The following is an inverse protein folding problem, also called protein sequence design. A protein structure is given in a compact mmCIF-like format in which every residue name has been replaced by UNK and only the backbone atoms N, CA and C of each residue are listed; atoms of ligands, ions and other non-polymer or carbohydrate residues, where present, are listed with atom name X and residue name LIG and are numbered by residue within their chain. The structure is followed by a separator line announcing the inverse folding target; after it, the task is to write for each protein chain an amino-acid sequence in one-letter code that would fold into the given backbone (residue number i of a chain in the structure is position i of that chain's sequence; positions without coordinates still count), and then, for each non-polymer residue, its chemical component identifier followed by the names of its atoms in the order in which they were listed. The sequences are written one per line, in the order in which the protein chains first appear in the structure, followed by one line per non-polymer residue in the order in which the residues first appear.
data_IF_449614504185
#
_entry.id   IF_449614504185
#
_cell.length_a   1.000
_cell.length_b   1.000
_cell.length_c   1.000
_cell.angle_alpha   90.00
_cell.angle_beta   90.00
_cell.angle_gamma   90.00
#
_symmetry.space_group_name_H-M   'P 1'
#
loop_
_entity.id
_entity.type
_entity.pdbx_description
1 polymer ?
#
# COMPACT_ATOMS: atom_id res chain seq x y z
N UNK A 1 -23.49 53.06 31.50
CA UNK A 1 -23.33 52.32 29.70
C UNK A 1 -24.35 51.61 30.14
N UNK A 2 -24.81 51.20 28.38
CA UNK A 2 -25.79 49.88 27.57
C UNK A 2 -25.51 48.48 28.12
N UNK A 3 -25.75 47.23 28.24
CA UNK A 3 -27.50 47.80 27.19
C UNK A 3 -28.66 46.46 27.66
N UNK A 4 -29.63 46.58 27.28
CA UNK A 4 -31.30 45.16 27.58
C UNK A 4 -31.03 44.10 26.96
N UNK A 5 -31.85 43.36 27.45
CA UNK A 5 -31.84 42.33 26.42
C UNK A 5 -33.40 42.28 26.33
N UNK A 6 -34.69 42.53 25.59
CA UNK A 6 -35.93 42.42 25.03
C UNK A 6 -36.38 41.00 25.41
N UNK A 7 -37.39 40.92 26.03
CA UNK A 7 -38.28 39.28 25.65
C UNK A 7 -39.35 39.51 24.84
N UNK A 8 -39.56 38.87 24.15
CA UNK A 8 -41.05 38.35 23.37
C UNK A 8 -40.82 37.84 21.58
N UNK A 9 -41.19 37.04 21.28
CA UNK A 9 -42.50 36.25 21.19
C UNK A 9 -43.04 35.62 19.99
N UNK A 10 -42.99 34.29 20.22
CA UNK A 10 -43.92 33.07 19.57
C UNK A 10 -44.99 33.62 18.92
N UNK A 11 -45.18 33.79 17.85
CA UNK A 11 -46.61 34.01 16.79
C UNK A 11 -47.02 33.88 15.29
N UNK A 12 -47.36 32.76 14.97
CA UNK A 12 -48.26 32.18 13.82
C UNK A 12 -48.02 32.65 12.52
N UNK A 13 -47.60 32.50 11.11
CA UNK A 13 -48.25 31.80 10.02
C UNK A 13 -48.46 31.02 9.30
N UNK A 14 -49.89 30.32 9.03
CA UNK A 14 -49.74 29.42 8.03
C UNK A 14 -50.47 29.77 6.19
N UNK A 15 -49.77 30.11 5.41
CA UNK A 15 -49.60 30.05 3.90
C UNK A 15 -50.43 28.98 2.83
N UNK A 16 -51.03 28.17 2.96
CA UNK A 16 -51.34 27.45 1.81
C UNK A 16 -50.65 28.11 0.64
N UNK A 17 -49.99 27.46 -0.40
CA UNK A 17 -50.04 27.79 -1.97
C UNK A 17 -49.86 26.06 -2.89
N UNK A 18 -51.35 26.58 -3.20
CA UNK A 18 -51.20 25.20 -4.71
C UNK A 18 -50.54 25.27 -5.42
N UNK A 19 -50.28 23.92 -5.80
CA UNK A 19 -49.74 23.71 -7.11
C UNK A 19 -50.17 24.36 -8.08
N UNK A 20 -49.11 24.96 -9.26
CA UNK A 20 -49.08 24.89 -10.10
C UNK A 20 -48.77 24.02 -11.35
N UNK A 21 -48.82 23.40 -12.13
CA UNK A 21 -48.23 22.60 -13.23
C UNK A 21 -46.74 23.25 -13.96
N UNK A 22 -45.67 23.04 -14.02
CA UNK A 22 -44.54 23.44 -14.50
C UNK A 22 -44.69 22.81 -16.16
N UNK A 23 -44.48 23.98 -17.36
CA UNK A 23 -44.70 23.48 -18.63
C UNK A 23 -43.44 22.79 -18.68
N UNK A 24 -43.05 21.66 -19.30
CA UNK A 24 -42.37 20.65 -20.19
C UNK A 24 -41.67 21.37 -21.36
N UNK A 25 -40.26 21.95 -20.83
CA UNK A 25 -39.40 22.64 -22.00
C UNK A 25 -38.47 21.64 -23.07
N UNK A 26 -38.63 21.58 -24.56
CA UNK A 26 -38.37 20.43 -24.98
C UNK A 26 -36.83 20.44 -25.18
N UNK A 27 -36.69 18.91 -25.13
CA UNK A 27 -35.14 18.89 -25.23
C UNK A 27 -34.44 19.20 -26.49
N UNK A 28 -33.21 19.98 -26.14
CA UNK A 28 -32.11 20.49 -26.90
C UNK A 28 -31.10 19.29 -27.36
N UNK A 29 -31.60 18.76 -28.41
CA UNK A 29 -30.33 17.66 -28.91
C UNK A 29 -28.92 18.69 -29.06
N UNK A 30 -28.17 18.37 -28.21
CA UNK A 30 -26.60 18.08 -28.56
C UNK A 30 -25.78 17.36 -28.75
N UNK A 31 -26.20 16.93 -30.45
CA UNK A 31 -25.77 16.47 -31.15
C UNK A 31 -23.99 17.06 -31.41
N UNK A 32 -22.70 16.54 -30.76
CA UNK A 32 -21.22 16.87 -30.47
C UNK A 32 -20.72 17.20 -29.38
N UNK A 33 -20.54 16.43 -28.89
CA UNK A 33 -19.36 16.28 -27.29
C UNK A 33 -18.52 14.61 -27.95
N UNK A 34 -17.39 14.97 -28.42
CA UNK A 34 -16.26 14.27 -28.54
C UNK A 34 -16.47 12.99 -27.87
N UNK A 35 -16.34 11.70 -28.65
CA UNK A 35 -16.20 10.43 -28.37
C UNK A 35 -14.72 10.65 -26.71
N UNK A 36 -15.53 10.82 -25.95
CA UNK A 36 -14.57 10.44 -24.75
C UNK A 36 -14.09 9.15 -24.79
N UNK A 37 -13.10 8.53 -24.90
CA UNK A 37 -12.44 7.45 -25.25
C UNK A 37 -13.01 7.06 -24.00
N UNK A 38 -13.87 6.35 -23.25
CA UNK A 38 -14.09 5.27 -22.06
C UNK A 38 -13.24 4.30 -22.24
N UNK A 39 -12.08 4.84 -21.77
CA UNK A 39 -11.85 3.12 -21.36
C UNK A 39 -12.32 2.60 -20.70
N UNK A 40 -11.93 1.46 -21.18
CA UNK A 40 -12.66 0.19 -20.66
C UNK A 40 -12.66 -0.20 -18.96
N UNK A 41 -13.62 0.02 -18.49
CA UNK A 41 -13.35 0.04 -17.21
C UNK A 41 -12.93 -1.26 -16.56
N UNK A 42 -11.82 -1.72 -15.93
CA UNK A 42 -11.29 -2.50 -15.63
C UNK A 42 -11.81 -3.79 -14.62
N UNK A 43 -11.89 -4.66 -14.60
CA UNK A 43 -12.33 -5.42 -14.10
C UNK A 43 -11.92 -5.27 -12.54
N UNK A 44 -11.75 -4.38 -11.42
CA UNK A 44 -11.59 -4.39 -10.07
C UNK A 44 -11.39 -6.01 -9.16
N UNK A 45 -12.02 -6.86 -10.04
CA UNK A 45 -11.57 -8.22 -9.65
C UNK A 45 -10.31 -9.48 -10.35
N UNK A 46 -9.81 -8.51 -10.90
CA UNK A 46 -8.95 -9.37 -11.86
C UNK A 46 -7.63 -9.12 -11.33
N UNK A 47 -7.05 -10.21 -11.25
CA UNK A 47 -5.72 -10.71 -10.73
C UNK A 47 -4.55 -11.27 -12.18
N UNK A 48 -3.62 -10.60 -12.11
CA UNK A 48 -1.86 -11.22 -12.25
C UNK A 48 -0.99 -11.50 -11.23
N UNK A 49 -0.55 -12.70 -11.47
CA UNK A 49 0.76 -13.05 -10.73
C UNK A 49 1.59 -12.15 -11.21
N UNK A 50 2.66 -11.47 -10.35
CA UNK A 50 3.99 -11.12 -11.04
C UNK A 50 5.22 -11.38 -10.56
N UNK A 51 5.89 -12.13 -11.22
CA UNK A 51 6.93 -12.55 -10.57
C UNK A 51 8.10 -11.95 -11.26
N UNK A 52 9.36 -12.41 -10.39
CA UNK A 52 10.29 -11.90 -10.69
C UNK A 52 11.01 -10.29 -10.39
N UNK A 53 11.83 -9.25 -10.89
CA UNK A 53 12.43 -8.07 -10.06
C UNK A 53 11.60 -6.79 -10.29
N UNK A 54 10.26 -6.67 -10.94
CA UNK A 54 9.32 -5.76 -10.97
C UNK A 54 9.80 -5.24 -12.57
N UNK A 55 10.84 -5.89 -13.21
CA UNK A 55 11.00 -5.55 -14.73
C UNK A 55 10.15 -5.10 -15.82
N UNK A 56 9.34 -4.26 -16.60
CA UNK A 56 8.07 -4.05 -17.55
C UNK A 56 8.70 -5.50 -18.51
N UNK A 57 10.26 -5.57 -19.28
CA UNK A 57 10.39 -6.75 -19.72
C UNK A 57 9.22 -8.36 -19.19
N UNK A 58 9.29 -7.80 -18.10
CA UNK A 58 9.22 -9.13 -17.63
C UNK A 58 7.73 -9.44 -17.10
N UNK A 59 7.10 -8.27 -17.79
CA UNK A 59 5.41 -8.46 -17.79
C UNK A 59 5.10 -7.45 -16.37
N UNK A 60 6.00 -7.35 -16.08
CA UNK A 60 5.46 -6.47 -14.55
C UNK A 60 4.58 -5.22 -15.63
N UNK A 61 3.90 -4.17 -14.82
CA UNK A 61 3.18 -2.93 -15.40
C UNK A 61 4.03 -1.60 -15.43
N UNK A 62 3.65 -1.42 -16.77
CA UNK A 62 4.50 0.36 -16.70
C UNK A 62 3.39 1.13 -16.01
N UNK A 63 4.34 2.71 -15.32
CA UNK A 63 3.57 3.58 -14.85
C UNK A 63 2.09 3.88 -15.70
N UNK A 64 2.05 4.18 -17.17
CA UNK A 64 1.04 4.66 -18.29
C UNK A 64 0.04 3.39 -17.66
N UNK A 65 0.42 1.88 -17.39
CA UNK A 65 -0.68 0.94 -16.78
C UNK A 65 -1.70 0.59 -16.05
N UNK A 66 -1.07 1.61 -14.91
CA UNK A 66 -1.40 1.84 -13.54
C UNK A 66 -2.78 2.58 -13.80
N UNK A 67 -4.13 2.68 -13.19
CA UNK A 67 -5.30 2.80 -12.94
C UNK A 67 -4.70 4.84 -12.96
N UNK A 68 -5.99 5.35 -13.48
CA UNK A 68 -5.69 6.96 -14.03
C UNK A 68 -5.23 7.83 -13.40
N UNK A 69 -5.91 7.68 -12.45
CA UNK A 69 -6.00 8.77 -11.33
C UNK A 69 -6.21 8.02 -9.80
N UNK A 70 -5.65 9.08 -8.79
CA UNK A 70 -6.21 8.83 -7.94
C UNK A 70 -7.43 8.30 -7.24
N UNK A 71 -8.28 9.41 -7.78
CA UNK A 71 -10.16 9.66 -7.36
C UNK A 71 -10.30 8.31 -7.91
N UNK A 72 -9.98 7.57 -9.03
CA UNK A 72 -10.73 6.36 -9.48
C UNK A 72 -10.02 5.51 -8.91
N UNK A 73 -9.08 5.27 -8.23
CA UNK A 73 -8.60 4.06 -7.60
C UNK A 73 -9.04 4.17 -5.81
N UNK A 74 -9.16 5.36 -5.69
CA UNK A 74 -9.77 5.34 -4.14
C UNK A 74 -11.14 5.42 -4.07
N UNK A 75 -12.04 5.55 -5.30
CA UNK A 75 -13.53 4.91 -5.48
C UNK A 75 -13.52 3.55 -5.22
N UNK A 76 -12.40 2.93 -6.40
CA UNK A 76 -12.71 1.67 -6.39
C UNK A 76 -12.52 0.56 -4.89
N UNK A 77 -11.91 1.25 -4.08
CA UNK A 77 -11.50 0.58 -2.50
C UNK A 77 -12.48 0.85 -1.74
N UNK A 78 -13.48 1.73 -2.08
CA UNK A 78 -14.72 2.48 -0.98
C UNK A 78 -15.47 1.76 -0.24
N UNK A 79 -15.74 0.44 -0.67
CA UNK A 79 -16.44 -0.47 -0.48
C UNK A 79 -15.64 -1.70 0.86
N UNK A 80 -14.32 -1.62 0.55
CA UNK A 80 -13.07 -2.05 0.91
C UNK A 80 -12.68 -1.19 2.71
N UNK A 81 -13.02 -0.07 2.30
CA UNK A 81 -12.62 0.73 3.04
C UNK A 81 -13.59 0.96 4.36
N UNK A 82 -15.06 1.12 3.81
CA UNK A 82 -16.12 1.16 4.56
C UNK A 82 -16.03 -0.19 5.91
N UNK A 83 -15.56 -0.88 5.19
CA UNK A 83 -15.57 -2.07 6.14
C UNK A 83 -14.35 -3.28 6.77
N UNK A 84 -13.29 -2.64 6.31
CA UNK A 84 -11.92 -2.95 6.57
C UNK A 84 -11.92 -3.43 8.05
N UNK A 85 -12.75 -2.22 8.98
CA UNK A 85 -11.56 -2.91 10.43
C UNK A 85 -12.95 -3.72 11.12
N UNK A 86 -13.98 -4.46 10.29
CA UNK A 86 -14.58 -5.72 10.56
C UNK A 86 -13.39 -6.98 10.74
N UNK A 87 -12.48 -6.75 10.40
CA UNK A 87 -10.85 -7.83 10.23
C UNK A 87 -10.64 -8.00 11.87
N UNK A 88 -10.76 -6.99 12.88
CA UNK A 88 -10.08 -6.68 13.73
C UNK A 88 -11.22 -6.19 15.24
N UNK A 89 -12.69 -6.51 14.67
CA UNK A 89 -13.31 -6.73 15.31
C UNK A 89 -13.71 -5.37 15.85
N UNK A 90 -13.46 -3.92 15.20
CA UNK A 90 -13.17 -3.03 16.17
C UNK A 90 -14.55 -2.30 14.86
N UNK A 91 -14.56 -0.73 15.60
CA UNK A 91 -15.79 0.17 14.85
C UNK A 91 -15.07 0.17 13.18
N UNK A 92 -16.24 0.14 12.38
CA UNK A 92 -15.31 0.57 10.52
C UNK A 92 -15.94 2.09 10.73
N UNK A 93 -14.46 1.97 9.61
CA UNK A 93 -14.68 3.52 9.22
C UNK A 93 -15.65 4.37 8.80
N UNK A 94 -16.06 5.24 9.16
CA UNK A 94 -16.85 6.79 9.06
C UNK A 94 -16.99 7.07 7.27
N UNK A 95 -18.07 7.77 6.96
CA UNK A 95 -17.68 8.22 5.73
C UNK A 95 -16.78 9.29 5.87
N UNK A 96 -17.13 10.47 7.18
CA UNK A 96 -15.94 11.23 7.34
C UNK A 96 -14.29 10.71 7.41
N UNK A 97 -14.24 9.85 8.08
CA UNK A 97 -12.98 9.28 7.82
C UNK A 97 -12.31 8.74 6.77
N UNK A 98 -13.26 8.03 6.25
CA UNK A 98 -12.70 7.62 4.45
C UNK A 98 -12.47 8.65 3.74
N UNK A 99 -12.88 10.23 3.86
CA UNK A 99 -12.84 11.35 3.47
C UNK A 99 -11.69 12.21 4.05
N UNK A 100 -11.56 12.11 5.11
CA UNK A 100 -10.16 12.57 5.67
C UNK A 100 -8.76 11.89 5.41
N UNK A 101 -9.07 10.26 4.90
CA UNK A 101 -7.95 9.31 4.61
C UNK A 101 -7.81 9.82 3.21
N UNK A 102 -8.85 10.02 2.16
CA UNK A 102 -8.28 10.59 0.71
C UNK A 102 -7.57 12.08 0.95
N UNK A 103 -8.34 12.73 1.91
CA UNK A 103 -7.41 14.21 1.59
C UNK A 103 -5.89 14.21 2.40
N UNK A 104 -5.59 12.86 3.45
CA UNK A 104 -4.51 12.84 4.37
C UNK A 104 -3.63 12.16 3.10
N UNK A 105 -4.14 11.57 2.07
CA UNK A 105 -3.38 10.86 1.62
C UNK A 105 -2.86 11.59 0.56
N UNK A 106 -3.58 12.48 -0.52
CA UNK A 106 -3.22 13.48 -1.45
C UNK A 106 -2.25 14.54 -0.66
N UNK A 107 -2.98 14.98 0.39
CA UNK A 107 -1.97 15.75 1.11
C UNK A 107 -0.25 15.70 1.24
N UNK A 108 0.09 14.23 1.97
CA UNK A 108 1.28 13.50 1.84
C UNK A 108 1.54 13.17 0.91
N UNK A 109 1.16 12.68 -0.37
CA UNK A 109 1.74 12.45 -1.54
C UNK A 109 2.06 14.09 -2.07
N UNK A 110 1.73 15.03 -1.75
CA UNK A 110 2.48 16.89 -2.32
C UNK A 110 3.13 17.12 -1.51
N UNK A 111 3.32 16.76 -0.36
CA UNK A 111 4.63 17.22 0.50
C UNK A 111 5.88 16.50 0.53
N UNK A 112 5.79 15.21 -0.06
CA UNK A 112 6.81 13.92 -0.29
C UNK A 112 7.11 13.96 -1.69
N UNK A 113 6.01 13.94 -2.33
CA UNK A 113 6.40 13.45 -3.87
C UNK A 113 6.36 12.10 -4.31
N UNK A 114 5.69 11.48 -3.18
CA UNK A 114 5.22 9.97 -3.64
C UNK A 114 4.37 9.86 -4.33
N UNK A 115 3.99 9.10 -5.26
CA UNK A 115 2.52 9.00 -6.12
C UNK A 115 1.89 9.01 -5.47
N UNK A 116 0.31 9.34 -5.50
CA UNK A 116 -0.88 8.88 -4.04
C UNK A 116 -1.15 7.64 -4.38
N UNK A 117 -1.40 7.33 -5.56
CA UNK A 117 -2.11 5.71 -5.96
C UNK A 117 -0.71 4.85 -5.66
N UNK A 118 0.09 5.03 -4.93
CA UNK A 118 1.27 4.00 -4.29
C UNK A 118 0.87 4.09 -2.87
N UNK A 119 1.00 5.53 -2.50
CA UNK A 119 0.33 5.83 -1.05
C UNK A 119 -0.56 4.54 -0.91
N UNK A 120 -1.82 4.81 -1.61
CA UNK A 120 -2.82 4.35 -1.34
C UNK A 120 -3.02 2.88 -1.22
N UNK A 121 -1.97 2.09 -2.21
CA UNK A 121 -2.05 0.53 -2.84
C UNK A 121 -1.19 0.19 -1.25
N UNK A 122 -0.17 0.86 -0.69
CA UNK A 122 0.38 0.25 0.43
C UNK A 122 -0.69 0.36 1.66
N UNK A 123 -1.36 1.63 1.58
CA UNK A 123 -2.34 1.69 3.09
C UNK A 123 -3.51 0.10 2.73
N UNK A 124 -3.91 0.18 1.67
CA UNK A 124 -4.60 -1.36 1.28
C UNK A 124 -3.61 -2.86 1.47
N UNK A 125 -2.63 -2.32 1.17
CA UNK A 125 -2.13 -4.23 1.66
C UNK A 125 -1.55 -3.95 2.78
N UNK A 126 -1.22 -2.91 3.44
CA UNK A 126 -1.25 -2.89 5.51
C UNK A 126 -2.65 -3.53 6.09
N UNK A 127 -3.25 -2.64 5.76
CA UNK A 127 -4.81 -2.90 6.83
C UNK A 127 -6.04 -3.15 5.73
N UNK A 128 -6.03 -2.97 4.68
CA UNK A 128 -7.30 -3.19 3.65
C UNK A 128 -7.92 -1.73 4.16
N UNK A 129 -7.16 -0.52 4.60
CA UNK A 129 -7.28 0.89 5.07
C UNK A 129 -8.09 0.91 6.13
N UNK A 130 -8.24 0.40 7.16
CA UNK A 130 -8.53 0.29 8.47
C UNK A 130 -8.06 1.64 9.22
N UNK A 131 -8.97 2.98 9.68
CA UNK A 131 -8.10 3.36 10.32
C UNK A 131 -7.74 2.99 11.96
N UNK A 132 -8.21 2.03 12.46
CA UNK A 132 -8.39 1.18 13.69
C UNK A 132 -7.33 0.37 13.55
N UNK A 133 -6.50 0.01 12.46
CA UNK A 133 -5.87 -0.98 12.46
C UNK A 133 -4.73 -1.13 13.57
N UNK A 134 -4.54 -2.36 14.39
CA UNK A 134 -3.80 -2.55 15.63
C UNK A 134 -2.46 -2.24 15.34
N UNK A 135 -2.09 -1.15 16.36
CA UNK A 135 -0.72 -1.43 17.05
C UNK A 135 -0.16 -2.23 17.46
N UNK A 136 1.08 -3.17 16.68
CA UNK A 136 2.06 -4.20 16.71
C UNK A 136 2.92 -3.64 17.70
N UNK A 137 3.49 -4.26 18.66
CA UNK A 137 4.72 -4.29 19.17
C UNK A 137 5.37 -5.32 19.41
N UNK A 138 6.43 -6.01 19.28
CA UNK A 138 7.40 -7.15 19.02
C UNK A 138 9.15 -6.44 19.30
N UNK A 139 9.08 -5.60 19.82
CA UNK A 139 10.45 -5.15 20.06
C UNK A 139 10.98 -3.56 18.70
N UNK A 140 9.48 -3.26 18.32
CA UNK A 140 9.78 -2.33 17.62
C UNK A 140 8.23 -2.04 17.49
N UNK A 141 7.44 -0.88 17.54
CA UNK A 141 6.47 -0.37 16.89
C UNK A 141 5.78 0.54 16.15
N UNK A 142 4.51 -0.79 15.07
CA UNK A 142 4.06 -0.48 14.31
C UNK A 142 2.44 -0.36 13.79
N UNK A 143 2.46 1.15 14.14
CA UNK A 143 0.96 1.34 14.79
C UNK A 143 0.31 1.55 13.00
N UNK A 144 -0.86 1.09 13.58
CA UNK A 144 -2.03 2.06 12.36
C UNK A 144 -1.70 1.53 11.11
N UNK A 145 -2.12 2.13 10.41
CA UNK A 145 -3.06 2.19 9.02
C UNK A 145 -2.22 1.60 8.04
N UNK A 146 -0.62 2.15 8.01
CA UNK A 146 0.83 1.66 7.31
C UNK A 146 1.34 1.01 8.10
N UNK A 147 1.39 0.39 9.35
CA UNK A 147 2.07 -0.08 9.79
C UNK A 147 3.61 0.51 9.79
N UNK A 148 3.52 1.61 10.36
CA UNK A 148 4.71 2.50 9.89
C UNK A 148 6.18 1.86 11.68
N UNK A 149 6.97 1.77 10.97
CA UNK A 149 8.41 1.47 11.74
C UNK A 149 8.60 2.78 12.02
N UNK A 150 8.40 2.10 13.98
CA UNK A 150 8.19 3.31 14.86
C UNK A 150 7.62 4.83 14.57
N UNK A 151 6.08 4.21 14.08
CA UNK A 151 5.10 5.44 14.22
C UNK A 151 4.59 6.03 15.43
N UNK A 152 4.08 6.98 15.11
CA UNK A 152 3.46 8.10 16.36
C UNK A 152 1.95 7.84 16.05
N UNK A 153 1.51 8.06 14.78
CA UNK A 153 -0.05 8.00 14.46
C UNK A 153 -0.82 6.97 15.09
N UNK A 154 -1.55 6.84 15.38
CA UNK A 154 -2.27 5.84 15.81
C UNK A 154 -3.89 6.12 16.23
N UNK A 155 -4.81 4.88 16.21
CA UNK A 155 -6.42 5.05 16.61
C UNK A 155 -6.61 3.87 17.43
N UNK A 156 -5.72 2.88 17.77
CA UNK A 156 -5.74 1.39 18.05
C UNK A 156 -4.45 1.08 18.77
N UNK A 157 -3.78 1.91 20.13
CA UNK A 157 -2.57 1.65 20.43
C UNK A 157 -3.08 1.27 22.33
N UNK A 158 -3.54 0.10 22.45
CA UNK A 158 -3.92 0.06 24.23
C UNK A 158 -5.20 0.89 24.54
N UNK A 159 -5.88 1.20 23.39
CA UNK A 159 -7.51 1.44 23.21
C UNK A 159 -7.81 1.76 21.30
N UNK A 160 -9.33 1.92 21.55
CA UNK A 160 -9.80 2.12 20.33
C UNK A 160 -10.35 3.93 20.28
N UNK A 161 -9.75 4.41 19.24
CA UNK A 161 -10.25 5.93 18.99
C UNK A 161 -11.61 5.12 18.29
N UNK A 162 -13.09 6.47 18.57
CA UNK A 162 -13.87 6.16 17.37
C UNK A 162 -14.65 7.61 17.74
N UNK A 163 -14.66 8.53 17.15
CA UNK A 163 -14.10 8.27 15.60
C UNK A 163 -12.60 8.46 15.66
N UNK A 164 -11.51 7.83 14.53
CA UNK A 164 -10.41 8.49 14.71
C UNK A 164 -9.89 9.53 14.23
N UNK A 165 -9.50 10.34 14.83
CA UNK A 165 -9.28 11.88 14.44
C UNK A 165 -8.37 12.08 13.08
N UNK A 166 -8.48 13.08 12.84
CA UNK A 166 -8.29 13.36 11.01
C UNK A 166 -6.74 13.76 11.15
N UNK A 167 -6.61 14.17 11.98
CA UNK A 167 -4.88 14.81 12.82
C UNK A 167 -4.08 13.03 13.02
N UNK A 168 -4.85 11.97 13.47
CA UNK A 168 -3.69 10.62 13.83
C UNK A 168 -4.06 9.94 12.27
N UNK A 169 -5.04 9.74 11.87
CA UNK A 169 -5.28 9.32 10.09
C UNK A 169 -4.14 10.10 9.29
N UNK A 170 -3.80 11.39 9.47
CA UNK A 170 -2.74 12.03 8.44
C UNK A 170 -1.10 11.53 8.80
N UNK A 171 -1.13 11.67 10.47
CA UNK A 171 -0.06 11.10 10.66
C UNK A 171 0.35 9.63 10.89
N UNK A 172 -0.53 8.85 10.50
CA UNK A 172 -0.38 7.74 10.22
C UNK A 172 0.17 7.51 8.72
N UNK A 173 -0.70 8.26 7.83
CA UNK A 173 0.09 8.13 6.55
C UNK A 173 1.13 8.93 6.43
N UNK A 174 1.29 10.32 6.89
CA UNK A 174 2.89 11.19 7.18
C UNK A 174 3.69 9.61 7.43
N UNK A 175 3.71 9.09 8.48
CA UNK A 175 4.41 7.74 9.02
C UNK A 175 5.32 6.75 8.45
N UNK A 176 4.07 6.73 7.39
CA UNK A 176 4.53 5.45 6.24
C UNK A 176 5.14 6.02 5.04
N UNK A 177 4.47 7.41 4.81
CA UNK A 177 5.34 8.00 3.11
C UNK A 177 5.99 8.77 3.72
N UNK A 178 6.79 9.71 4.57
CA UNK A 178 7.63 10.58 4.96
C UNK A 178 8.29 10.02 5.65
N UNK A 179 8.40 8.78 6.56
CA UNK A 179 8.91 7.78 7.17
C UNK A 179 9.23 8.17 8.82
N UNK A 180 9.63 8.00 9.80
CA UNK A 180 10.25 8.26 10.98
C UNK A 180 11.13 8.87 11.42
N UNK A 181 11.47 8.88 12.66
CA UNK A 181 13.39 9.16 13.08
C UNK A 181 13.77 7.96 13.01
N UNK A 182 12.79 6.60 13.23
CA UNK A 182 13.85 5.44 12.96
C UNK A 182 13.52 4.19 12.06
N UNK A 183 12.56 4.77 11.12
CA UNK A 183 12.12 4.34 9.95
C UNK A 183 11.63 4.87 8.50
N UNK A 184 12.62 4.31 7.74
CA UNK A 184 12.63 4.63 6.67
C UNK A 184 10.54 4.77 5.53
N UNK A 185 10.51 6.18 5.29
CA UNK A 185 9.38 5.97 4.39
C UNK A 185 9.21 5.46 3.26
N UNK A 186 7.88 5.48 2.64
CA UNK A 186 7.80 5.53 1.04
C UNK A 186 9.36 6.15 0.23
N UNK A 187 9.15 7.50 0.52
CA UNK A 187 10.44 8.73 0.18
C UNK A 187 11.06 7.83 0.06
N UNK A 188 11.82 7.62 1.43
CA UNK A 188 13.33 6.99 1.33
C UNK A 188 13.22 5.40 0.49
N UNK A 189 12.12 4.65 0.76
CA UNK A 189 12.78 3.59 -0.27
C UNK A 189 12.83 3.69 -1.21
N UNK A 190 11.81 4.82 -1.99
CA UNK A 190 12.26 4.93 -3.76
C UNK A 190 13.24 5.63 -3.46
N UNK A 191 13.94 6.16 -2.88
CA UNK A 191 15.50 6.75 -2.98
C UNK A 191 16.18 5.62 -3.39
N UNK A 192 16.29 4.52 -2.11
CA UNK A 192 16.54 3.65 -1.63
C UNK A 192 16.87 2.33 -2.91
N UNK A 193 15.75 2.41 -3.59
CA UNK A 193 15.34 1.24 -4.61
C UNK A 193 16.28 1.40 -5.65
N UNK A 194 16.91 2.82 -6.12
CA UNK A 194 18.20 2.73 -6.92
C UNK A 194 17.67 2.83 -8.61
N UNK A 195 16.35 2.86 -8.95
CA UNK A 195 15.94 3.16 -9.77
C UNK A 195 15.03 4.32 -10.54
N UNK A 196 14.43 4.87 -11.50
CA UNK A 196 14.18 6.14 -12.35
C UNK A 196 13.35 5.70 -12.87
N UNK A 197 12.93 4.56 -13.39
CA UNK A 197 11.76 4.27 -14.16
C UNK A 197 10.72 3.06 -13.09
N UNK A 198 9.22 2.60 -13.41
CA UNK A 198 8.75 2.24 -12.47
C UNK A 198 8.94 0.84 -11.66
N UNK A 199 10.04 0.54 -11.59
CA UNK A 199 10.60 -0.83 -11.03
C UNK A 199 10.77 0.00 -9.69
N UNK A 200 11.35 1.30 -9.55
CA UNK A 200 11.28 1.76 -7.90
C UNK A 200 10.59 1.62 -6.83
N UNK A 201 8.98 1.67 -7.69
CA UNK A 201 7.47 1.54 -6.98
C UNK A 201 7.84 0.01 -6.36
N UNK A 202 8.18 -1.03 -7.42
CA UNK A 202 7.96 -2.24 -6.91
C UNK A 202 9.16 -2.70 -5.85
N UNK A 203 10.34 -2.50 -6.02
CA UNK A 203 11.66 -2.66 -5.05
C UNK A 203 11.29 -1.77 -3.99
N UNK A 204 10.75 -0.23 -3.77
CA UNK A 204 10.28 0.05 -2.86
C UNK A 204 9.27 -0.48 -1.83
N UNK A 205 8.16 -0.91 -2.66
CA UNK A 205 7.08 -1.88 -2.08
C UNK A 205 7.80 -3.03 -1.17
N UNK A 206 8.78 -3.88 -1.60
CA UNK A 206 9.38 -4.77 -1.22
C UNK A 206 10.84 -4.29 -0.02
N UNK A 207 10.47 -3.32 -0.33
CA UNK A 207 12.03 -2.94 0.87
C UNK A 207 11.13 -2.17 1.86
N UNK A 208 9.73 -1.92 1.82
CA UNK A 208 8.47 -1.05 3.21
C UNK A 208 8.41 -2.81 3.91
N UNK A 209 7.81 -3.53 3.05
CA UNK A 209 7.38 -4.76 3.78
C UNK A 209 8.86 -6.06 4.49
N UNK A 210 9.95 -5.57 4.13
CA UNK A 210 10.77 -6.66 4.71
C UNK A 210 12.24 -5.93 4.97
N UNK A 211 12.22 -4.85 4.41
CA UNK A 211 13.64 -3.97 4.54
C UNK A 211 14.72 -4.64 3.74
N UNK A 212 14.56 -5.10 2.67
CA UNK A 212 15.64 -5.95 1.90
C UNK A 212 14.94 -6.39 0.93
N UNK A 213 15.69 -6.67 -0.51
CA UNK A 213 15.61 -7.35 -1.33
C UNK A 213 16.66 -8.72 -1.64
N UNK A 214 15.91 -9.80 -1.80
CA UNK A 214 16.95 -10.66 -2.36
C UNK A 214 18.20 -10.77 -3.03
N UNK A 215 19.10 -11.51 -2.81
CA UNK A 215 20.37 -10.95 -3.55
C UNK A 215 19.76 -11.06 -5.33
N UNK A 216 19.31 -11.93 -5.76
CA UNK A 216 18.63 -12.55 -7.35
C UNK A 216 17.69 -11.09 -7.74
N UNK A 217 17.23 -10.18 -6.81
CA UNK A 217 16.30 -9.29 -7.59
C UNK A 217 15.04 -9.71 -7.45
N UNK A 218 15.17 -10.92 -6.93
CA UNK A 218 13.34 -11.43 -7.19
C UNK A 218 12.37 -11.22 -5.78
N UNK A 219 11.23 -10.21 -6.06
CA UNK A 219 10.69 -9.61 -5.26
C UNK A 219 9.56 -10.08 -5.15
N UNK A 220 9.75 -11.50 -5.04
CA UNK A 220 9.09 -12.92 -4.59
C UNK A 220 9.90 -13.46 -3.30
N UNK A 221 10.94 -13.46 -3.31
CA UNK A 221 11.51 -14.03 -2.37
C UNK A 221 12.40 -13.53 -1.49
N UNK A 222 12.89 -14.00 -0.24
CA UNK A 222 13.92 -13.19 0.68
C UNK A 222 13.16 -13.43 2.24
N UNK A 223 12.75 -12.90 3.07
CA UNK A 223 12.22 -12.74 4.73
C UNK A 223 11.42 -12.05 3.98
N UNK A 224 10.19 -12.18 3.59
CA UNK A 224 9.38 -11.26 3.22
C UNK A 224 7.42 -12.40 3.38
N UNK A 225 6.54 -11.47 3.48
CA UNK A 225 5.51 -11.32 2.84
C UNK A 225 5.94 -11.47 0.93
N UNK A 226 5.64 -13.36 0.94
CA UNK A 226 6.06 -13.45 -0.75
C UNK A 226 5.20 -12.41 -1.99
N UNK A 227 3.72 -12.80 -1.84
CA UNK A 227 2.75 -12.15 -2.67
C UNK A 227 2.71 -10.86 -2.79
N UNK A 228 3.22 -9.89 -1.50
CA UNK A 228 2.83 -8.66 -0.76
C UNK A 228 3.18 -7.81 -2.68
N UNK A 229 4.32 -7.64 -2.83
CA UNK A 229 4.85 -6.51 -4.25
C UNK A 229 3.63 -7.18 -5.37
N UNK A 230 3.38 -8.46 -5.70
CA UNK A 230 2.36 -8.96 -6.83
C UNK A 230 0.83 -8.05 -6.44
N UNK A 231 0.46 -8.09 -4.93
CA UNK A 231 -0.59 -7.86 -4.71
C UNK A 231 -0.68 -6.17 -5.16
N UNK A 232 0.70 -5.69 -4.44
CA UNK A 232 1.01 -3.89 -4.66
C UNK A 232 0.46 -3.26 -6.28
N UNK A 233 0.96 -4.29 -7.18
CA UNK A 233 1.12 -4.31 -8.59
C UNK A 233 -0.14 -3.99 -9.19
N UNK A 234 -1.38 -5.27 -8.72
CA UNK A 234 -2.63 -5.30 -8.95
C UNK A 234 -3.55 -3.98 -8.21
N UNK A 235 -3.17 -3.74 -7.05
CA UNK A 235 -3.74 -2.79 -6.89
C UNK A 235 -3.46 -1.92 -7.60
N UNK A 236 -2.44 -0.95 -8.14
CA UNK A 236 -1.79 -0.43 -9.05
C UNK A 236 -2.93 -0.38 -10.68
N UNK A 237 -3.13 -1.34 -10.85
CA UNK A 237 -3.80 -2.05 -11.78
C UNK A 237 -5.31 -1.52 -11.56
N UNK A 238 -5.58 -0.99 -10.60
CA UNK A 238 -7.19 -1.37 -10.08
C UNK A 238 -7.91 -2.19 -9.37
N UNK A 239 -6.81 -3.54 -9.26
CA UNK A 239 -7.70 -4.58 -8.54
C UNK A 239 -8.20 -4.07 -6.98
N UNK A 240 -8.74 -4.16 -6.72
CA UNK A 240 -9.49 -3.76 -5.68
C UNK A 240 -10.90 -4.67 -4.64
N UNK A 241 -10.84 -5.68 -4.84
CA UNK A 241 -12.01 -6.67 -4.31
C UNK A 241 -11.64 -8.29 -5.22
N UNK A 242 -11.70 -9.17 -3.95
CA UNK A 242 -11.88 -10.98 -4.14
C UNK A 242 -9.98 -10.89 -3.89
N UNK A 243 -10.30 -12.34 -3.83
CA UNK A 243 -8.89 -12.90 -3.03
C UNK A 243 -7.55 -12.56 -4.37
N UNK A 244 -6.06 -12.90 -3.92
CA UNK A 244 -5.02 -12.50 -4.10
C UNK A 244 -5.01 -14.06 -4.97
N UNK A 245 -4.67 -14.54 -6.29
CA UNK A 245 -4.65 -15.41 -6.62
C UNK A 245 -2.86 -16.20 -6.88
N UNK A 246 -2.25 -15.03 -6.08
CA UNK A 246 -0.46 -15.36 -5.35
C UNK A 246 -0.75 -17.05 -4.71
N UNK A 247 0.94 -17.48 -5.27
CA UNK A 247 1.07 -18.69 -4.42
C UNK A 247 2.48 -18.53 -3.66
N UNK A 248 2.26 -17.97 -1.90
CA UNK A 248 2.89 -17.74 -1.67
C UNK A 248 4.68 -18.59 -1.33
N UNK A 249 4.10 -20.08 -1.85
CA UNK A 249 5.51 -21.41 -2.22
C UNK A 249 6.02 -21.01 -3.35
N UNK A 250 5.04 -20.75 -4.55
CA UNK A 250 5.42 -20.39 -5.90
C UNK A 250 6.30 -19.03 -6.64
N UNK A 251 5.45 -18.19 -5.88
CA UNK A 251 6.17 -16.86 -6.34
C UNK A 251 7.41 -16.43 -6.59
N UNK A 252 8.40 -17.02 -5.61
CA UNK A 252 9.73 -16.96 -5.51
C UNK A 252 10.35 -17.61 -7.00
N UNK A 253 9.76 -18.59 -7.80
CA UNK A 253 10.78 -19.21 -8.16
C UNK A 253 9.89 -18.59 -9.65
N UNK A 254 9.27 -17.51 -9.59
CA UNK A 254 8.57 -16.70 -11.03
C UNK A 254 9.32 -15.61 -11.60
N UNK A 255 10.45 -15.67 -12.77
CA UNK A 255 10.63 -14.91 -13.30
C UNK A 255 10.09 -13.68 -14.39
N UNK A 256 8.58 -14.03 -14.16
CA UNK A 256 7.56 -13.18 -14.90
C UNK A 256 6.71 -12.98 -14.56
N UNK A 257 5.60 -12.07 -14.82
CA UNK A 257 3.98 -12.39 -15.00
C UNK A 257 3.68 -13.37 -15.50
N UNK A 258 2.54 -14.28 -14.52
CA UNK A 258 1.66 -15.23 -14.75
C UNK A 258 0.47 -14.81 -15.02
N UNK A 259 -0.71 -14.69 -15.78
CA UNK A 259 -2.40 -14.30 -15.95
C UNK A 259 -2.37 -13.20 -17.18
N UNK A 260 -3.60 -12.82 -17.61
CA UNK A 260 -4.27 -11.88 -18.63
C UNK A 260 -3.84 -10.43 -18.51
N UNK A 261 -2.97 -10.01 -17.80
CA UNK A 261 -2.18 -8.41 -17.95
C UNK A 261 -1.32 -8.79 -19.09
N UNK A 262 -2.34 -7.51 -20.47
CA UNK A 262 -1.11 -7.21 -21.48
C UNK A 262 -1.15 -5.66 -21.05
N UNK A 263 0.00 -5.54 -20.96
CA UNK A 263 0.57 -3.78 -21.28
C UNK A 263 -0.33 -2.95 -22.27
N UNK A 264 -0.64 -2.19 -22.08
CA UNK A 264 -1.79 -0.94 -22.45
C UNK A 264 -0.44 -0.08 -23.45
N UNK A 265 0.69 -0.70 -24.14
CA UNK A 265 1.64 0.18 -25.17
C UNK A 265 1.90 -0.55 -26.15
N UNK A 266 1.54 0.46 -27.27
CA UNK A 266 1.78 0.00 -28.66
C UNK A 266 2.57 -1.24 -29.07
N UNK A 267 0.76 -1.79 -29.60
CA UNK A 267 2.35 -3.62 -30.56
C UNK A 267 3.00 -3.05 -31.05
N UNK A 268 4.08 -3.60 -30.66
CA UNK A 268 5.43 -4.22 -31.30
C UNK A 268 5.29 -5.91 -31.44
N UNK A 269 4.69 -6.23 -32.32
CA UNK A 269 4.46 -7.47 -32.63
C UNK A 269 5.80 -8.08 -33.61
N UNK A 270 6.58 -9.10 -32.89
CA UNK A 270 8.08 -9.79 -33.07
C UNK A 270 6.87 -10.94 -34.32
N UNK A 271 7.69 -10.88 -35.65
CA UNK A 271 7.94 -12.27 -36.10
C UNK A 271 6.97 -12.84 -36.93
N UNK A 272 7.27 -12.71 -37.99
CA UNK A 272 6.73 -13.89 -39.36
C UNK A 272 7.33 -13.39 -40.30
N UNK A 273 8.49 -13.74 -40.84
CA UNK A 273 9.61 -13.51 -42.21
C UNK A 273 8.61 -13.73 -43.81
N UNK A 274 8.52 -13.00 -44.36
CA UNK A 274 8.26 -12.62 -45.78
C UNK A 274 8.85 -12.00 -46.51
N UNK A 275 9.68 -12.42 -47.01
CA UNK A 275 10.22 -11.40 -48.30
C UNK A 275 9.81 -11.14 -49.49
N UNK A 276 9.56 -9.76 -49.87
CA UNK A 276 9.81 -9.46 -51.39
C UNK A 276 9.51 -8.05 -51.20
N UNK A 277 10.52 -7.37 -52.22
CA UNK A 277 10.55 -6.45 -53.40
C UNK A 277 9.90 -4.66 -52.92
N UNK A 278 10.61 -4.16 -53.06
CA UNK A 278 10.58 -2.12 -53.28
C UNK A 278 9.83 -1.80 -53.89
N UNK A 279 9.05 -0.67 -54.32
CA UNK A 279 9.64 -0.10 -55.09
C UNK A 279 10.08 1.68 -54.84
N UNK A 280 10.84 1.67 -55.47
CA UNK A 280 11.06 3.41 -55.69
C UNK A 280 10.39 4.63 -55.60
N UNK A 281 10.41 5.51 -54.84
CA UNK A 281 9.55 6.91 -54.92
C UNK A 281 11.39 8.15 -54.53
N UNK A 282 11.01 8.82 -55.16
CA UNK A 282 11.93 9.92 -55.23
C UNK A 282 12.00 10.94 -54.24
N UNK A 283 13.31 12.01 -53.97
CA UNK A 283 13.29 12.74 -52.98
C UNK A 283 12.62 14.17 -52.87
N UNK A 284 12.05 14.34 -51.61
CA UNK A 284 11.53 15.64 -51.41
C UNK A 284 11.80 16.52 -50.81
N UNK A 285 12.31 17.64 -50.90
CA UNK A 285 12.93 19.05 -50.66
C UNK A 285 12.80 19.40 -49.26
N UNK A 286 13.59 20.01 -48.58
CA UNK A 286 13.65 20.57 -47.31
C UNK A 286 12.40 21.94 -47.20
N UNK A 287 12.11 22.02 -46.03
CA UNK A 287 11.52 23.37 -45.95
C UNK A 287 12.03 23.36 -44.43
N UNK A 288 12.87 24.59 -44.38
CA UNK A 288 13.00 24.90 -42.79
C UNK A 288 11.73 25.80 -41.76
N UNK A 289 12.10 25.33 -40.40
CA UNK A 289 10.65 26.38 -39.47
C UNK A 289 10.83 27.57 -39.54
N UNK A 290 9.65 28.11 -39.83
CA UNK A 290 9.30 29.72 -39.19
C UNK A 290 10.26 29.45 -37.40
N UNK A 291 10.10 31.16 -37.21
CA UNK A 291 10.81 31.10 -36.02
C UNK A 291 9.18 31.58 -35.22
N UNK A 292 9.07 30.96 -34.06
CA UNK A 292 7.98 31.58 -33.10
C UNK A 292 8.41 32.46 -32.27
N UNK A 293 7.45 33.39 -31.61
CA UNK A 293 8.14 34.77 -31.04
C UNK A 293 8.24 34.45 -29.51
N UNK A 294 9.13 35.01 -29.00
CA UNK A 294 9.75 34.93 -27.89
C UNK A 294 8.94 35.88 -27.00
N UNK A 295 8.63 35.51 -25.89
CA UNK A 295 8.03 36.74 -24.71
C UNK A 295 9.25 36.07 -23.89
N UNK A 296 9.39 37.63 -22.82
CA UNK A 296 10.50 37.72 -21.92
C UNK A 296 10.33 37.14 -20.48
N UNK A 297 10.81 36.77 -19.55
CA UNK A 297 11.07 36.32 -18.82
C UNK A 297 11.11 37.23 -17.39
N UNK A 298 10.49 37.22 -16.42
CA UNK A 298 10.71 38.40 -15.47
C UNK A 298 11.58 38.03 -14.11
N UNK A 299 12.45 39.26 -14.87
CA UNK A 299 14.07 39.97 -13.57
C UNK A 299 13.44 39.74 -12.37
N UNK A 300 13.54 38.73 -11.35
CA UNK A 300 13.95 38.63 -9.82
C UNK A 300 14.91 38.90 -9.67
N UNK A 301 15.20 40.27 -8.73
CA UNK A 301 16.62 40.87 -8.06
C UNK A 301 16.49 39.96 -6.58
N UNK A 302 18.29 39.60 -7.14
CA UNK A 302 18.45 38.92 -5.77
C UNK A 302 18.91 39.96 -5.11
N UNK A 303 18.57 40.10 -3.44
CA UNK A 303 19.08 40.78 -2.12
C UNK A 303 19.79 39.96 -1.10
N UNK A 304 21.02 40.07 -1.22
CA UNK A 304 22.09 39.62 -0.65
C UNK A 304 21.56 39.71 1.05
N UNK A 305 21.64 38.39 2.09
CA UNK A 305 21.34 38.21 3.01
C UNK A 305 22.78 38.23 4.26
N UNK A 306 23.19 39.02 4.99
CA UNK A 306 24.47 38.85 5.48
C UNK A 306 24.48 37.53 6.43
N UNK A 307 25.72 36.57 6.47
CA UNK A 307 26.10 35.84 6.68
C UNK A 307 26.52 35.94 8.11
N UNK A 308 26.45 35.76 8.93
CA UNK A 308 27.06 35.58 10.48
C UNK A 308 27.60 34.24 11.31
N UNK A 309 28.88 33.58 11.27
CA UNK A 309 29.58 32.73 11.38
C UNK A 309 29.17 32.36 12.83
N UNK A 310 28.59 31.33 13.27
CA UNK A 310 28.88 31.02 14.67
C UNK A 310 30.01 29.08 14.85
N UNK A 311 30.39 29.64 15.29
CA UNK A 311 31.45 28.36 15.52
C UNK A 311 30.70 27.01 16.31
N UNK A 312 30.87 25.68 15.52
CA UNK A 312 29.87 24.29 16.68
C UNK A 312 31.04 24.09 17.87
N UNK A 313 30.31 23.92 18.35
CA UNK A 313 30.88 23.13 19.92
C UNK A 313 30.63 21.50 20.10
N UNK A 314 31.58 20.95 20.83
CA UNK A 314 31.90 19.88 20.56
C UNK A 314 31.21 18.93 21.17
N UNK A 315 30.58 17.86 20.59
CA UNK A 315 30.14 16.54 20.72
C UNK A 315 30.29 15.82 21.97
N UNK A 316 29.58 15.33 22.84
CA UNK A 316 29.57 14.56 24.25
C UNK A 316 29.70 13.23 23.65
N UNK A 317 30.57 12.48 24.17
CA UNK A 317 30.24 11.38 23.56
C UNK A 317 30.14 10.63 24.82
N UNK A 318 28.71 9.16 24.88
CA UNK A 318 27.96 8.30 25.47
C UNK A 318 28.73 7.33 24.92
N UNK A 319 29.49 6.41 25.40
CA UNK A 319 29.69 5.32 25.46
C UNK A 319 28.66 3.76 26.36
N UNK A 320 27.96 3.27 25.58
CA UNK A 320 26.97 2.45 26.31
C UNK A 320 27.26 0.88 25.39
N UNK A 321 27.72 0.42 26.50
CA UNK A 321 28.14 -1.31 26.42
C UNK A 321 27.31 -2.37 26.11
N UNK A 322 27.45 -3.26 25.04
CA UNK A 322 26.84 -4.40 24.31
C UNK A 322 26.89 -5.66 25.71
N UNK A 323 25.67 -5.76 26.06
CA UNK A 323 25.58 -7.18 27.26
C UNK A 323 24.59 -8.18 26.20
N UNK A 324 25.06 -9.45 26.20
CA UNK A 324 25.03 -10.51 25.68
C UNK A 324 24.25 -11.73 26.05
N UNK A 325 22.90 -12.28 25.81
CA UNK A 325 22.47 -13.17 25.93
C UNK A 325 22.04 -13.79 27.43
N UNK A 326 21.07 -14.13 27.00
CA UNK A 326 20.24 -15.40 27.79
C UNK A 326 19.07 -16.16 26.85
N UNK A 327 18.86 -16.92 26.39
CA UNK A 327 18.10 -17.83 25.52
C UNK A 327 17.12 -18.29 26.88
N UNK A 328 15.88 -18.15 26.92
CA UNK A 328 14.83 -19.05 27.69
C UNK A 328 14.52 -20.46 26.93
N UNK A 329 14.30 -21.61 27.91
CA UNK A 329 13.62 -22.82 27.16
C UNK A 329 12.45 -22.86 27.72
N UNK A 330 11.65 -23.56 26.53
CA UNK A 330 10.15 -24.15 26.78
C UNK A 330 10.03 -24.47 27.78
N UNK A 331 9.20 -24.25 28.54
CA UNK A 331 7.93 -24.97 29.96
C UNK A 331 6.62 -25.30 29.57
N UNK A 332 6.40 -26.82 29.66
CA UNK A 332 5.52 -27.40 29.13
C UNK A 332 3.80 -27.00 29.87
N UNK A 333 3.50 -25.74 30.22
CA UNK A 333 2.03 -25.61 30.21
C UNK A 333 0.98 -25.37 29.78
N UNK A 334 1.22 -25.50 28.27
CA UNK A 334 -0.49 -25.11 27.39
C UNK A 334 -1.27 -25.98 27.04
N UNK A 335 -2.34 -26.01 26.50
CA UNK A 335 -3.50 -26.74 25.97
C UNK A 335 -2.44 -27.68 24.68
N UNK A 336 -2.67 -28.82 24.63
CA UNK A 336 -2.71 -29.40 23.55
C UNK A 336 -3.44 -28.80 21.82
N UNK A 337 -2.68 -28.55 21.00
CA UNK A 337 -3.32 -27.92 19.51
C UNK A 337 -4.37 -29.13 19.59
N UNK A 338 -5.65 -28.56 19.10
CA UNK A 338 -6.80 -29.75 19.31
C UNK A 338 -6.99 -30.67 17.61
N UNK A 339 -6.26 -30.08 16.58
CA UNK A 339 -5.85 -31.08 15.35
C UNK A 339 -4.29 -31.54 15.61
N UNK A 340 -3.67 -31.61 16.57
CA UNK A 340 -2.17 -32.47 16.84
C UNK A 340 -2.62 -34.14 16.35
N UNK A 341 -1.75 -35.08 15.67
CA UNK A 341 -1.78 -36.00 15.67
C UNK A 341 -1.96 -36.39 17.17
N UNK A 342 -2.42 -37.92 17.06
CA UNK A 342 -2.89 -38.60 18.81
C UNK A 342 -1.94 -39.25 18.70
N UNK A 343 -0.48 -39.30 17.65
CA UNK A 343 0.14 -40.47 17.98
C UNK A 343 1.76 -39.46 18.10
N UNK A 344 1.66 -38.35 18.61
CA UNK A 344 2.61 -37.34 19.09
C UNK A 344 3.55 -37.97 19.89
N UNK A 345 4.45 -37.73 19.93
CA UNK A 345 5.94 -38.36 20.61
C UNK A 345 6.19 -37.00 22.08
N UNK A 346 6.58 -36.01 20.86
CA UNK A 346 7.35 -34.55 21.43
C UNK A 346 6.14 -33.42 21.02
N UNK A 347 5.91 -32.28 22.06
CA UNK A 347 5.25 -31.05 22.10
C UNK A 347 6.48 -29.89 21.93
N UNK A 348 6.00 -29.09 21.69
CA UNK A 348 6.87 -27.71 21.58
C UNK A 348 5.50 -26.57 21.98
N UNK A 349 5.81 -25.55 22.69
CA UNK A 349 4.99 -24.43 23.45
C UNK A 349 4.81 -22.96 22.78
N UNK A 350 3.74 -22.86 22.10
CA UNK A 350 4.30 -21.84 21.09
C UNK A 350 4.46 -20.30 22.13
N UNK A 351 5.46 -19.96 22.12
CA UNK A 351 5.77 -18.66 22.99
C UNK A 351 5.22 -17.29 21.86
N UNK A 352 5.23 -15.85 22.60
CA UNK A 352 5.34 -14.99 22.08
C UNK A 352 6.40 -15.10 21.17
N UNK A 353 6.49 -14.59 19.70
CA UNK A 353 7.41 -14.54 18.73
C UNK A 353 7.83 -15.44 18.01
N UNK A 354 6.82 -16.49 18.20
CA UNK A 354 7.03 -17.81 17.74
C UNK A 354 6.35 -17.80 16.02
N UNK A 355 6.98 -18.40 15.04
CA UNK A 355 6.04 -18.60 14.04
C UNK A 355 6.55 -19.75 13.69
N UNK A 356 6.12 -20.63 12.74
CA UNK A 356 6.14 -22.04 12.04
C UNK A 356 7.78 -22.54 11.90
N UNK A 357 8.57 -21.19 11.26
CA UNK A 357 9.85 -21.91 10.91
C UNK A 357 10.70 -21.63 12.04
N UNK A 358 10.50 -20.61 12.94
CA UNK A 358 11.15 -20.88 14.44
C UNK A 358 11.07 -22.34 14.86
N UNK A 359 9.66 -22.46 15.05
CA UNK A 359 9.32 -24.15 15.54
C UNK A 359 9.78 -25.20 14.92
N UNK A 360 10.01 -24.95 13.63
CA UNK A 360 11.12 -25.79 12.88
C UNK A 360 11.80 -25.92 13.12
N UNK A 361 12.72 -24.90 13.04
CA UNK A 361 13.82 -24.62 13.46
C UNK A 361 14.44 -24.96 14.73
N UNK A 362 13.48 -24.78 15.94
CA UNK A 362 14.06 -24.75 17.17
C UNK A 362 14.01 -26.16 17.42
N UNK A 363 12.99 -26.95 16.76
CA UNK A 363 12.48 -28.57 16.71
C UNK A 363 13.20 -29.59 15.73
N UNK A 364 14.34 -28.61 14.98
CA UNK A 364 14.85 -29.33 13.84
C UNK A 364 14.18 -30.32 12.62
N UNK A 365 12.98 -29.42 12.51
CA UNK A 365 11.97 -30.07 11.61
C UNK A 365 11.63 -29.57 9.84
N UNK A 366 10.92 -30.49 9.63
CA UNK A 366 10.59 -29.09 8.37
C UNK A 366 9.09 -28.87 7.68
N UNK A 367 8.58 -27.78 7.32
CA UNK A 367 7.26 -27.26 7.44
C UNK A 367 6.45 -28.67 6.94
N UNK A 368 6.78 -29.49 6.27
CA UNK A 368 6.60 -30.81 5.97
C UNK A 368 5.59 -31.87 7.14
N UNK A 369 6.73 -31.91 7.96
CA UNK A 369 7.04 -32.60 9.06
C UNK A 369 5.83 -31.82 10.18
N UNK A 370 6.04 -30.62 10.14
CA UNK A 370 5.39 -29.91 11.38
C UNK A 370 3.78 -29.87 10.91
N UNK A 371 3.69 -29.46 9.95
CA UNK A 371 2.16 -29.81 8.78
C UNK A 371 1.24 -31.18 9.08
N UNK A 372 2.31 -32.43 8.37
CA UNK A 372 2.02 -33.79 8.45
C UNK A 372 1.60 -33.93 10.04
N UNK A 373 1.86 -33.60 11.23
CA UNK A 373 1.70 -33.73 12.31
C UNK A 373 0.73 -32.34 13.57
N UNK A 374 0.44 -31.70 12.78
CA UNK A 374 -0.74 -31.19 12.91
C UNK A 374 -1.51 -30.37 11.73
N UNK A 375 -2.15 -31.49 11.15
CA UNK A 375 -2.78 -30.93 9.99
C UNK A 375 -3.95 -29.90 10.29
N UNK A 376 -4.31 -28.91 11.24
CA UNK A 376 -4.82 -27.80 11.13
C UNK A 376 -3.99 -26.62 10.68
N UNK A 377 -3.01 -27.21 10.66
CA UNK A 377 -1.78 -25.63 10.57
C UNK A 377 -2.16 -25.31 9.05
N UNK A 378 -2.51 -24.07 8.52
CA UNK A 378 -2.77 -23.86 7.31
C UNK A 378 -1.48 -23.76 6.84
N UNK A 379 -1.05 -23.55 5.57
CA UNK A 379 0.62 -23.67 4.37
C UNK A 379 0.84 -22.23 5.01
N UNK A 380 0.44 -21.26 5.52
CA UNK A 380 0.90 -20.02 5.80
C UNK A 380 1.54 -19.81 7.16
N UNK A 381 1.25 -21.21 8.06
CA UNK A 381 1.21 -21.10 9.27
C UNK A 381 0.76 -19.70 9.92
N UNK A 382 -0.23 -19.46 9.31
CA UNK A 382 -0.79 -18.07 9.96
C UNK A 382 -2.19 -18.19 11.54
N UNK A 383 -1.73 -19.42 12.14
CA UNK A 383 -3.11 -20.00 12.33
C UNK A 383 -2.04 -20.44 13.98
N UNK A 384 -1.21 -20.44 13.80
CA UNK A 384 -0.31 -20.37 14.97
C UNK A 384 -0.60 -20.23 16.55
N UNK A 385 -1.05 -20.96 17.20
CA UNK A 385 -2.00 -20.36 18.68
C UNK A 385 -0.78 -20.30 19.73
N UNK A 386 -0.68 -18.90 19.97
CA UNK A 386 0.08 -18.80 21.28
C UNK A 386 -0.14 -19.50 22.64
N UNK A 387 0.70 -20.10 23.36
CA UNK A 387 0.29 -20.90 24.38
C UNK A 387 0.04 -21.77 24.32
N UNK A 388 -0.07 -22.89 23.09
CA UNK A 388 -0.85 -23.95 23.10
C UNK A 388 0.50 -24.93 22.34
N UNK A 389 0.38 -26.43 22.92
CA UNK A 389 1.22 -27.25 22.34
C UNK A 389 1.35 -27.42 20.67
N UNK A 390 2.28 -27.72 20.29
CA UNK A 390 2.09 -28.57 18.79
C UNK A 390 3.01 -29.83 18.66
N UNK A 391 2.27 -30.81 18.02
CA UNK A 391 3.26 -31.62 18.08
C UNK A 391 4.80 -31.21 16.94
N UNK A 392 5.55 -31.81 17.57
CA UNK A 392 7.02 -31.91 16.83
C UNK A 392 7.69 -33.71 16.72
N UNK A 393 7.15 -34.11 17.12
CA UNK A 393 7.83 -35.67 17.01
C UNK A 393 6.56 -36.27 16.78
N UNK A 394 6.35 -37.37 15.90
CA UNK A 394 5.17 -38.64 15.75
C UNK A 394 5.89 -40.07 15.83
#
# INVERSE_FOLDING_TARGET
MSVIPFILAAGSLPALIFGAPVPSLPSRDVAGAASVHSFPKRDTSAYTVFGGNGEVSDGWPAINDWISSFDEMFSNNKEVLSSSCAQWNVPNNSDDEISALSDSIQSVAKSTGVDARFILAIVMQESNGCVRAPTTNYGVINPGLMQSHDGTGSCNNGGVLSPCPSSQITQMITDGTAGTSSGDGLKQLLAQAGADDVTKYYKAARLYNSGSIASGGNLGQGIATHCYVSDVANRLLGWATGASSCNTGTIGSLTSAQGSFTSGGNGGSSGTTTTSASPTVAPVTSVAPSPEPTTPAPVTTTAAVPTTTAAPAPAATTTVAAAAGATPASSSSGPVYPQAKSACKKYYTVVSGDYCLRVEAEAGITASQLMDWNPGLDSSCSNLWLGYQYCIEA
#
